data_IF_284315492433
#
_entry.id   IF_284315492433
#
_cell.length_a   1.000
_cell.length_b   1.000
_cell.length_c   1.000
_cell.angle_alpha   90.00
_cell.angle_beta   90.00
_cell.angle_gamma   90.00
#
_symmetry.space_group_name_H-M   'P 1'
#
loop_
_entity.id
_entity.type
_entity.pdbx_description
1 polymer ?
#
# COMPACT_ATOMS: atom_id res chain seq x y z
N UNK A 1 4.78 7.44 -24.98
CA UNK A 1 3.25 6.93 -24.02
C UNK A 1 3.57 8.08 -22.62
N UNK A 2 1.84 8.31 -22.49
CA UNK A 2 1.43 9.11 -21.69
C UNK A 2 2.09 8.94 -20.26
N UNK A 3 2.35 9.85 -19.21
CA UNK A 3 2.74 9.44 -17.92
C UNK A 3 2.23 10.73 -16.88
N UNK A 4 1.92 10.44 -15.76
CA UNK A 4 1.16 11.36 -14.70
C UNK A 4 2.71 11.39 -13.97
N UNK A 5 2.43 12.08 -13.26
CA UNK A 5 3.46 12.89 -11.68
C UNK A 5 2.86 12.07 -10.52
N UNK A 6 3.22 11.28 -10.03
CA UNK A 6 3.23 10.02 -8.70
C UNK A 6 3.99 10.56 -7.62
N UNK A 7 3.30 10.80 -6.49
CA UNK A 7 3.96 11.43 -5.51
C UNK A 7 3.26 10.00 -4.16
N UNK A 8 3.81 9.06 -3.85
CA UNK A 8 3.59 8.67 -2.41
C UNK A 8 4.04 8.42 -1.18
N UNK A 9 3.59 9.44 0.19
CA UNK A 9 3.99 9.55 0.98
C UNK A 9 3.45 9.25 1.90
N UNK A 10 4.26 8.75 2.97
CA UNK A 10 4.26 7.92 4.49
C UNK A 10 4.35 8.82 5.83
N UNK A 11 3.56 8.31 6.78
CA UNK A 11 3.67 8.89 7.75
C UNK A 11 5.18 9.47 8.11
N UNK A 12 5.67 8.83 7.91
CA UNK A 12 7.43 8.83 7.67
C UNK A 12 8.46 8.95 6.36
N UNK A 13 8.14 9.13 5.80
CA UNK A 13 8.69 9.35 3.84
C UNK A 13 8.29 9.77 3.18
N UNK A 14 9.24 9.94 2.21
CA UNK A 14 8.71 9.79 0.61
C UNK A 14 9.02 8.78 0.09
N UNK A 15 7.88 7.88 -0.14
CA UNK A 15 8.18 6.56 -0.59
C UNK A 15 8.43 6.36 -2.27
N UNK A 16 8.00 7.15 -2.99
CA UNK A 16 8.10 7.43 -4.61
C UNK A 16 7.60 8.73 -4.94
N UNK A 17 8.38 9.27 -5.75
CA UNK A 17 8.23 10.36 -6.66
C UNK A 17 8.76 10.17 -7.91
N UNK A 18 7.91 10.65 -8.81
CA UNK A 18 8.52 11.00 -10.30
C UNK A 18 7.29 10.04 -10.96
N UNK A 19 7.66 10.21 -12.42
CA UNK A 19 6.78 9.89 -13.27
C UNK A 19 6.11 8.42 -13.89
N UNK A 20 4.88 7.95 -13.79
CA UNK A 20 4.46 6.86 -13.52
C UNK A 20 3.79 6.98 -15.11
N UNK A 21 2.98 5.49 -16.04
CA UNK A 21 2.67 5.19 -16.81
C UNK A 21 1.23 4.96 -16.24
N UNK A 22 1.20 3.98 -15.32
CA UNK A 22 -0.06 3.15 -14.33
C UNK A 22 -0.07 2.87 -13.39
N UNK A 23 -0.98 2.85 -12.57
CA UNK A 23 -0.91 2.46 -11.09
C UNK A 23 -1.74 1.47 -10.91
N UNK A 24 -1.99 0.99 -9.82
CA UNK A 24 -3.19 -0.11 -9.30
C UNK A 24 -3.34 -0.02 -8.04
N UNK A 25 -4.63 0.08 -7.11
CA UNK A 25 -4.45 0.69 -6.05
C UNK A 25 -5.73 -0.39 -5.57
N UNK A 26 -5.16 -1.18 -4.13
CA UNK A 26 -6.07 -1.92 -3.48
C UNK A 26 -7.09 -0.81 -2.89
N UNK A 27 -8.48 -0.74 -3.30
CA UNK A 27 -9.97 -0.20 -2.75
C UNK A 27 -10.69 -0.91 -2.15
N UNK A 28 -11.47 -0.54 -1.13
CA UNK A 28 -12.82 -1.29 -0.73
C UNK A 28 -13.54 -1.97 -1.77
N UNK A 29 -13.83 -1.55 -3.46
CA UNK A 29 -14.22 -2.09 -4.14
C UNK A 29 -13.40 -2.97 -4.88
N UNK A 30 -12.24 -3.02 -4.77
CA UNK A 30 -11.54 -4.46 -5.45
C UNK A 30 -10.40 -3.48 -5.96
N UNK A 31 -9.82 -4.04 -7.20
CA UNK A 31 -8.93 -3.37 -7.54
C UNK A 31 -8.59 -2.09 -8.45
N UNK A 32 -8.05 -0.87 -8.25
CA UNK A 32 -8.72 0.46 -9.18
C UNK A 32 -7.26 0.91 -9.95
N UNK A 33 -7.30 0.53 -11.76
CA UNK A 33 -6.14 1.36 -11.79
C UNK A 33 -6.51 2.58 -12.18
N UNK A 34 -5.43 3.36 -12.62
CA UNK A 34 -4.95 4.90 -12.61
C UNK A 34 -4.13 5.29 -13.85
N UNK A 35 -3.81 5.80 -14.37
CA UNK A 35 -3.64 6.05 -16.47
C UNK A 35 -3.22 7.71 -16.50
N UNK A 36 -2.00 8.34 -17.15
CA UNK A 36 -2.23 9.47 -17.08
C UNK A 36 -3.75 9.69 -17.80
N UNK A 37 -4.12 11.20 -17.86
CA UNK A 37 -5.11 11.81 -17.23
C UNK A 37 -6.52 11.50 -17.35
N UNK A 38 -6.22 10.65 -16.37
CA UNK A 38 -7.57 10.57 -15.61
C UNK A 38 -8.17 11.51 -14.88
N UNK A 39 -9.63 10.95 -15.05
CA UNK A 39 -10.49 12.55 -14.34
C UNK A 39 -10.23 12.53 -12.94
N UNK A 40 -10.44 13.86 -12.59
CA UNK A 40 -10.23 13.88 -11.26
C UNK A 40 -10.96 13.20 -9.89
N UNK A 41 -10.42 12.07 -8.87
CA UNK A 41 -11.38 11.72 -8.20
C UNK A 41 -10.40 11.44 -7.08
N UNK A 42 -10.85 10.92 -5.89
CA UNK A 42 -10.17 10.59 -4.88
C UNK A 42 -10.69 9.54 -4.31
N UNK A 43 -9.94 7.98 -3.36
CA UNK A 43 -10.25 7.10 -3.25
C UNK A 43 -9.66 6.25 -2.44
N UNK A 44 -10.32 5.63 -1.02
CA UNK A 44 -9.60 5.10 0.09
C UNK A 44 -8.67 3.80 -0.78
N UNK A 45 -7.91 4.10 0.58
CA UNK A 45 -6.76 2.54 0.19
C UNK A 45 -6.92 1.68 0.78
N UNK A 46 -7.54 0.80 0.90
CA UNK A 46 -6.99 -0.18 2.09
C UNK A 46 -5.49 -1.07 1.97
N UNK A 47 -5.29 -1.76 3.25
CA UNK A 47 -3.95 -2.89 2.77
C UNK A 47 -4.21 -3.61 1.97
N UNK A 48 -2.75 -3.76 0.81
CA UNK A 48 -2.83 -4.91 -0.20
C UNK A 48 -1.69 -4.55 -1.00
N UNK A 49 -1.78 -4.84 -1.96
CA UNK A 49 -0.63 -5.04 -3.06
C UNK A 49 -0.76 -3.71 -3.94
N UNK A 50 0.40 -2.71 -4.41
CA UNK A 50 0.49 -1.83 -5.09
C UNK A 50 0.99 -1.84 -5.98
N UNK A 51 0.57 -1.84 -7.82
CA UNK A 51 1.35 -1.87 -9.28
C UNK A 51 1.63 -0.99 -9.72
N UNK A 52 3.27 -0.80 -9.62
CA UNK A 52 3.24 0.46 -10.26
C UNK A 52 4.09 -0.30 -11.67
N UNK A 53 3.69 1.08 -13.23
CA UNK A 53 4.49 0.76 -14.59
C UNK A 53 5.51 1.96 -14.20
N UNK A 54 6.81 1.96 -14.36
CA UNK A 54 7.55 3.04 -14.28
C UNK A 54 7.73 2.79 -15.45
N UNK A 55 7.84 4.27 -16.30
CA UNK A 55 8.85 4.37 -17.88
C UNK A 55 10.12 3.88 -17.85
N UNK A 56 10.42 2.92 -19.07
CA UNK A 56 11.58 2.65 -18.66
C UNK A 56 11.99 1.19 -18.01
N UNK A 57 10.91 0.89 -17.79
CA UNK A 57 11.21 -0.63 -16.67
C UNK A 57 10.21 -1.89 -17.18
N UNK A 58 11.05 -2.80 -17.51
CA UNK A 58 10.56 -4.11 -17.91
C UNK A 58 9.24 -4.87 -16.80
N UNK A 59 9.23 -4.55 -15.94
CA UNK A 59 8.81 -5.11 -14.97
C UNK A 59 8.12 -4.21 -13.75
N UNK A 60 6.74 -4.68 -13.70
CA UNK A 60 5.97 -3.42 -12.95
C UNK A 60 6.61 -3.47 -11.51
N UNK A 61 6.62 -2.96 -10.81
CA UNK A 61 7.23 -2.61 -9.69
C UNK A 61 5.88 -2.77 -8.31
N UNK A 62 5.95 -3.42 -7.91
CA UNK A 62 5.23 -4.32 -6.64
C UNK A 62 5.44 -3.54 -5.03
N UNK A 63 4.66 -3.00 -4.12
CA UNK A 63 5.16 -2.25 -3.20
C UNK A 63 3.63 -2.92 -2.25
N UNK A 64 3.64 -3.48 -0.57
CA UNK A 64 2.65 -3.76 0.30
C UNK A 64 2.69 -1.86 0.83
N UNK A 65 1.23 -2.05 0.57
CA UNK A 65 0.24 -0.48 1.01
C UNK A 65 -0.92 -0.95 1.97
N UNK A 66 -0.52 0.18 2.88
CA UNK A 66 -1.49 -0.09 4.04
C UNK A 66 -2.76 0.98 3.92
N UNK A 67 -3.47 1.63 5.12
CA UNK A 67 -4.86 2.25 4.43
C UNK A 67 -4.38 3.68 4.19
N UNK A 68 -5.03 4.16 3.30
CA UNK A 68 -4.69 5.78 3.05
C UNK A 68 -5.70 6.07 2.08
N UNK A 69 -5.33 6.80 1.08
CA UNK A 69 -6.23 7.85 -0.07
C UNK A 69 -5.33 8.05 -1.22
N UNK A 70 -5.67 8.07 -2.25
CA UNK A 70 -5.33 8.25 -3.38
C UNK A 70 -6.33 9.66 -3.79
N UNK A 71 -5.71 10.77 -4.58
CA UNK A 71 -6.41 11.80 -5.06
C UNK A 71 -5.33 12.12 -6.34
N UNK A 72 -6.48 12.10 -7.22
CA UNK A 72 -5.92 12.41 -8.90
C UNK A 72 -6.58 13.44 -9.24
N UNK A 73 -5.96 14.81 -9.52
CA UNK A 73 -5.73 16.30 -9.90
C UNK A 73 -5.19 16.36 -10.80
N UNK A 74 -5.45 17.05 -12.41
CA UNK A 74 -4.94 17.29 -12.95
C UNK A 74 -3.77 16.88 -13.52
N UNK A 75 -3.90 15.40 -13.49
CA UNK A 75 -2.60 14.44 -14.48
C UNK A 75 -1.46 14.49 -13.17
N UNK A 76 -1.99 14.85 -12.09
CA UNK A 76 -0.90 14.24 -11.11
C UNK A 76 -2.00 13.81 -9.78
N UNK A 77 -0.91 12.27 -9.86
CA UNK A 77 -1.57 11.25 -8.68
C UNK A 77 -0.84 11.66 -6.94
N UNK A 78 -1.86 11.25 -6.14
CA UNK A 78 -1.07 11.85 -4.73
C UNK A 78 -1.64 10.70 -3.69
N UNK A 79 -0.65 9.95 -3.42
CA UNK A 79 -1.25 8.97 -2.25
C UNK A 79 -0.65 8.88 -1.15
N UNK A 80 -1.06 9.40 -0.14
CA UNK A 80 -1.00 9.47 1.10
C UNK A 80 -1.51 8.05 2.14
N UNK A 81 -0.61 7.65 2.51
CA UNK A 81 -0.57 5.84 3.55
C UNK A 81 0.01 6.41 4.82
N UNK A 82 -0.24 5.11 5.87
CA UNK A 82 0.41 4.90 6.64
C UNK A 82 1.51 4.51 6.79
N UNK A 83 2.06 3.74 6.14
CA UNK A 83 2.92 2.87 5.08
C UNK A 83 3.02 2.30 4.42
N UNK A 84 4.30 2.13 3.35
CA UNK A 84 4.69 1.69 2.21
C UNK A 84 5.57 1.17 2.24
N UNK A 85 5.93 -0.44 1.77
CA UNK A 85 7.31 -1.18 1.50
C UNK A 85 7.27 -1.78 0.34
N UNK A 86 8.99 -1.89 -0.13
CA UNK A 86 8.79 -2.30 -1.26
C UNK A 86 9.67 -4.26 -0.94
N UNK A 87 9.24 -5.19 -1.19
CA UNK A 87 8.73 -6.43 -0.83
C UNK A 87 10.56 -6.61 -0.24
N UNK A 88 11.75 -6.17 -0.65
CA UNK A 88 12.66 -6.30 -0.41
C UNK A 88 13.63 -5.81 1.30
N UNK A 89 12.28 -4.91 0.94
CA UNK A 89 12.56 -3.79 2.80
C UNK A 89 11.87 -4.98 4.39
N UNK A 90 10.68 -5.79 3.21
CA UNK A 90 10.43 -6.46 4.33
C UNK A 90 11.20 -7.67 5.48
N UNK A 91 11.14 -7.35 6.63
CA UNK A 91 11.14 -7.74 7.53
C UNK A 91 9.91 -8.72 8.10
N UNK A 92 10.36 -10.30 7.61
CA UNK A 92 9.61 -11.61 7.99
C UNK A 92 9.22 -11.60 9.57
N UNK A 93 10.15 -11.63 10.49
CA UNK A 93 10.37 -11.93 11.91
C UNK A 93 9.32 -10.60 12.52
N UNK A 94 9.54 -9.75 12.00
CA UNK A 94 9.11 -8.46 12.79
C UNK A 94 7.22 -8.20 12.26
N UNK A 95 7.60 -9.12 11.10
CA UNK A 95 5.98 -8.76 10.44
C UNK A 95 5.24 -10.09 10.82
N UNK A 96 6.04 -11.05 11.26
CA UNK A 96 5.17 -11.98 12.19
C UNK A 96 4.84 -12.12 13.37
N UNK A 97 5.66 -11.09 14.16
CA UNK A 97 5.80 -10.85 15.92
C UNK A 97 4.70 -9.94 15.64
N UNK A 98 4.24 -9.08 14.89
CA UNK A 98 3.00 -7.66 14.75
C UNK A 98 1.89 -8.05 14.80
N UNK A 99 1.85 -9.52 13.69
CA UNK A 99 0.47 -9.79 13.85
C UNK A 99 0.53 -11.02 14.90
N UNK A 100 1.13 -11.74 15.68
CA UNK A 100 1.13 -12.28 16.14
C UNK A 100 0.70 -11.55 18.21
N UNK A 101 1.34 -10.59 18.14
CA UNK A 101 1.27 -9.43 19.21
C UNK A 101 -0.47 -8.84 19.05
N UNK A 102 -0.72 -8.56 18.09
CA UNK A 102 -1.87 -8.00 17.70
C UNK A 102 -3.25 -9.27 18.23
N UNK A 103 -3.02 -10.20 17.28
CA UNK A 103 -4.14 -11.21 18.05
C UNK A 103 -4.09 -11.97 19.61
N UNK A 104 -3.21 -11.75 20.21
CA UNK A 104 -2.67 -11.69 21.16
C UNK A 104 -4.01 -10.33 21.90
N UNK A 105 -3.93 -9.01 21.59
CA UNK A 105 -4.74 -8.31 22.15
C UNK A 105 -6.50 -8.63 21.99
N UNK A 106 -6.42 -8.83 20.63
CA UNK A 106 -7.93 -9.42 20.62
C UNK A 106 -8.25 -10.28 21.54
N UNK A 107 -7.49 -11.32 21.76
CA UNK A 107 -8.37 -12.79 23.09
C UNK A 107 -8.49 -11.64 24.33
N UNK A 108 -7.56 -10.33 24.70
CA UNK A 108 -7.31 -10.05 26.03
C UNK A 108 -7.86 -8.87 25.66
N UNK A 109 -9.12 -8.24 25.23
CA UNK A 109 -9.68 -6.97 25.34
C UNK A 109 -11.07 -6.93 24.46
N UNK A 110 -11.69 -6.07 25.28
CA UNK A 110 -12.96 -6.85 24.90
C UNK A 110 -13.41 -5.27 24.72
N UNK A 111 -12.50 -3.92 23.92
CA UNK A 111 -12.89 -2.78 23.73
C UNK A 111 -12.93 -2.68 22.33
N UNK A 112 -14.36 -2.35 21.63
CA UNK A 112 -14.56 -2.04 20.18
C UNK A 112 -13.34 -1.50 19.58
N UNK A 113 -12.43 -0.64 19.91
CA UNK A 113 -11.65 0.53 19.59
C UNK A 113 -10.25 -0.39 19.48
N UNK A 114 -9.90 -0.82 20.39
CA UNK A 114 -8.52 -1.81 20.41
C UNK A 114 -9.18 -3.09 19.49
N UNK A 115 -9.95 -3.91 19.72
CA UNK A 115 -10.16 -4.87 18.53
C UNK A 115 -10.50 -4.21 16.69
N UNK A 116 -10.74 -2.94 16.85
CA UNK A 116 -10.39 -2.37 15.50
C UNK A 116 -8.81 -2.68 14.97
N UNK A 117 -8.19 -1.63 16.35
CA UNK A 117 -6.75 -1.16 16.00
C UNK A 117 -6.32 -2.65 15.53
N UNK A 118 -6.09 -3.77 16.89
CA UNK A 118 -5.25 -4.71 16.71
C UNK A 118 -5.93 -5.41 15.01
N UNK A 119 -7.15 -5.73 14.12
CA UNK A 119 -7.44 -5.86 13.07
C UNK A 119 -6.80 -5.22 12.25
N UNK A 120 -6.72 -4.20 12.06
CA UNK A 120 -5.72 -3.10 11.48
C UNK A 120 -4.72 -3.73 11.15
N UNK A 121 -3.61 -4.04 12.50
CA UNK A 121 -2.19 -3.99 12.12
C UNK A 121 -2.58 -5.54 12.21
N UNK A 122 -2.75 -6.77 12.15
CA UNK A 122 -3.23 -7.81 11.73
C UNK A 122 -3.01 -8.07 10.13
N UNK A 123 -4.27 -6.94 9.45
CA UNK A 123 -4.32 -6.80 8.03
C UNK A 123 -2.73 -6.50 7.45
N UNK A 124 -2.55 -5.49 8.12
CA UNK A 124 -1.03 -4.73 7.59
C UNK A 124 0.09 -6.09 7.41
N UNK A 125 -0.07 -6.13 8.79
CA UNK A 125 1.23 -7.62 9.10
C UNK A 125 1.11 -9.00 7.97
N UNK A 126 -0.18 -9.07 7.47
CA UNK A 126 -0.45 -10.39 6.76
C UNK A 126 -0.29 -9.61 5.49
N UNK A 127 -0.78 -8.58 5.17
CA UNK A 127 -0.26 -8.19 3.68
C UNK A 127 1.57 -8.16 3.53
N UNK A 128 1.68 -7.59 4.16
CA UNK A 128 3.81 -7.56 4.00
C UNK A 128 3.85 -9.19 4.04
N UNK A 129 3.30 -9.98 4.78
CA UNK A 129 3.87 -11.69 4.87
C UNK A 129 3.58 -11.55 3.27
N UNK A 130 2.36 -11.75 3.10
CA UNK A 130 2.20 -12.33 1.66
C UNK A 130 2.89 -11.66 0.43
N UNK A 131 3.28 -10.35 0.50
CA UNK A 131 3.90 -9.58 -0.90
C UNK A 131 5.76 -10.24 -0.77
N UNK A 132 5.99 -10.46 0.35
CA UNK A 132 7.14 -10.78 0.70
C UNK A 132 7.23 -12.37 0.27
N UNK A 133 7.04 -12.90 0.54
CA UNK A 133 6.31 -14.20 0.13
C UNK A 133 6.25 -14.60 -1.40
N UNK A 134 5.92 -13.77 -2.41
CA UNK A 134 5.60 -13.69 -3.40
C UNK A 134 6.45 -12.96 -4.18
N UNK A 135 7.02 -12.10 -3.78
CA UNK A 135 7.78 -10.63 -4.55
C UNK A 135 8.83 -11.06 -4.21
N UNK A 136 9.76 -10.62 -2.43
CA UNK A 136 10.61 -10.56 -2.16
C UNK A 136 11.65 -11.36 -3.03
N UNK A 137 11.86 -12.31 -3.02
CA UNK A 137 13.22 -12.87 -3.52
C UNK A 137 13.54 -12.88 -5.11
N UNK A 138 13.17 -11.91 -5.65
CA UNK A 138 12.84 -11.65 -7.55
C UNK A 138 13.07 -10.47 -7.58
#
# INVERSE_FOLDING_TARGET
MEVFNLHILTATKTFYEGECESIVIPTPNGRYGIQANHQDMMAAIIPGKLELTIPGERKKRIAAISTGVAIVEDNDVQILSESADWPEEIDIVRAETAAKEAEEELKNDTSSRQILSAEARIARALNRLSIKREFGDK
#
